data_IF_796524362914
#
_entry.id   IF_796524362914
#
_cell.length_a   1.000
_cell.length_b   1.000
_cell.length_c   1.000
_cell.angle_alpha   90.00
_cell.angle_beta   90.00
_cell.angle_gamma   90.00
#
_symmetry.space_group_name_H-M   'P 1'
#
loop_
_entity.id
_entity.type
_entity.pdbx_description
1 polymer ?
#
# COMPACT_ATOMS: atom_id res chain seq x y z
N UNK A 1 -0.99 29.02 -38.99
CA UNK A 1 -2.50 29.65 -38.70
C UNK A 1 -2.73 30.49 -39.16
N UNK A 2 -1.93 31.40 -39.62
CA UNK A 2 -1.69 32.81 -40.61
C UNK A 2 -2.65 31.91 -41.68
N UNK A 3 -2.17 31.01 -42.49
CA UNK A 3 -2.27 31.06 -43.66
C UNK A 3 -3.90 30.04 -43.85
N UNK A 4 -4.63 29.83 -42.85
CA UNK A 4 -5.64 29.22 -42.43
C UNK A 4 -7.03 30.37 -42.50
N UNK A 5 -6.60 31.05 -41.47
CA UNK A 5 -7.48 31.95 -41.47
C UNK A 5 -7.28 33.24 -42.19
N UNK A 6 -7.09 32.89 -43.36
CA UNK A 6 -7.27 34.33 -44.73
C UNK A 6 -7.76 33.52 -46.10
N UNK A 7 -7.82 32.12 -45.75
CA UNK A 7 -8.63 30.89 -46.98
C UNK A 7 -9.49 30.33 -46.48
N UNK A 8 -10.88 31.00 -46.74
CA UNK A 8 -11.82 30.52 -47.19
C UNK A 8 -12.55 28.66 -47.01
N UNK A 9 -11.59 28.27 -48.42
CA UNK A 9 -11.53 27.06 -49.07
C UNK A 9 -10.75 26.08 -48.21
N UNK A 10 -9.68 26.37 -47.83
CA UNK A 10 -9.10 25.51 -46.62
C UNK A 10 -9.68 25.33 -45.73
N UNK A 11 -10.56 26.07 -44.83
CA UNK A 11 -11.15 26.05 -43.69
C UNK A 11 -12.55 24.83 -44.08
N UNK A 12 -13.23 25.21 -44.99
CA UNK A 12 -13.83 24.52 -45.43
C UNK A 12 -13.31 23.15 -45.61
N UNK A 13 -12.49 22.89 -46.69
CA UNK A 13 -11.92 21.91 -46.37
C UNK A 13 -11.38 20.41 -45.15
N UNK A 14 -10.63 21.65 -44.12
CA UNK A 14 -10.21 21.06 -42.82
C UNK A 14 -11.72 20.73 -42.03
N UNK A 15 -12.50 21.72 -42.06
CA UNK A 15 -14.05 21.37 -41.57
C UNK A 15 -14.83 19.81 -41.40
N UNK A 16 -14.49 19.81 -43.31
CA UNK A 16 -15.16 18.52 -43.84
C UNK A 16 -14.05 17.22 -43.54
N UNK A 17 -12.88 17.11 -43.67
CA UNK A 17 -11.78 16.68 -43.24
C UNK A 17 -11.80 15.85 -41.80
N UNK A 18 -12.18 16.91 -40.93
CA UNK A 18 -12.06 17.11 -39.84
C UNK A 18 -13.56 15.90 -39.08
N UNK A 19 -15.15 16.42 -39.63
CA UNK A 19 -15.92 16.04 -39.16
C UNK A 19 -16.22 14.54 -40.14
N UNK A 20 -15.32 14.21 -41.18
CA UNK A 20 -15.16 12.92 -41.48
C UNK A 20 -14.39 11.84 -40.73
N UNK A 21 -13.12 12.32 -40.07
CA UNK A 21 -12.35 11.46 -39.02
C UNK A 21 -13.31 11.25 -37.58
N UNK A 22 -14.05 12.73 -37.03
CA UNK A 22 -14.56 12.60 -36.16
C UNK A 22 -15.98 11.28 -35.77
N UNK A 23 -16.10 10.86 -37.15
CA UNK A 23 -17.43 10.11 -37.26
C UNK A 23 -16.51 8.60 -36.89
N UNK A 24 -15.23 8.15 -36.82
CA UNK A 24 -14.59 7.19 -36.60
C UNK A 24 -14.10 7.44 -34.58
N UNK A 25 -14.59 8.28 -34.50
CA UNK A 25 -14.67 8.31 -32.75
C UNK A 25 -16.18 8.68 -32.25
N UNK A 26 -17.18 7.92 -32.67
CA UNK A 26 -18.69 8.09 -32.91
C UNK A 26 -18.51 7.27 -31.28
N UNK A 27 -19.95 6.91 -30.69
CA UNK A 27 -19.81 5.95 -29.73
C UNK A 27 -19.82 4.62 -30.07
N UNK A 28 -20.62 4.36 -31.20
CA UNK A 28 -21.04 3.26 -31.98
C UNK A 28 -20.00 2.23 -32.31
N UNK A 29 -18.58 3.81 -33.23
CA UNK A 29 -17.51 3.25 -33.50
C UNK A 29 -16.36 2.69 -32.40
N UNK A 30 -16.54 3.40 -31.58
CA UNK A 30 -15.76 3.14 -30.39
C UNK A 30 -16.04 2.06 -29.31
N UNK A 31 -17.19 1.66 -29.75
CA UNK A 31 -17.80 0.74 -28.90
C UNK A 31 -17.49 -1.00 -29.46
N UNK A 32 -17.74 -0.89 -30.65
CA UNK A 32 -17.41 -1.80 -32.13
C UNK A 32 -16.17 -2.23 -31.91
N UNK A 33 -15.39 -1.20 -32.20
CA UNK A 33 -13.71 -1.68 -31.89
C UNK A 33 -13.29 -1.91 -30.27
N UNK A 34 -13.72 -1.97 -29.55
CA UNK A 34 -13.97 -2.05 -28.17
C UNK A 34 -14.00 -3.60 -28.02
N UNK A 35 -15.24 -3.98 -28.90
CA UNK A 35 -15.59 -5.05 -28.62
C UNK A 35 -15.05 -6.30 -29.93
N UNK A 36 -14.55 -5.96 -30.72
CA UNK A 36 -13.22 -6.34 -31.37
C UNK A 36 -12.62 -6.85 -30.80
N UNK A 37 -11.57 -5.94 -30.06
CA UNK A 37 -10.61 -5.89 -29.59
C UNK A 37 -10.53 -7.16 -28.16
N UNK A 38 -11.72 -6.91 -27.53
CA UNK A 38 -11.76 -7.97 -26.61
C UNK A 38 -12.70 -9.50 -27.35
N UNK A 39 -13.06 -9.60 -28.24
CA UNK A 39 -13.22 -11.07 -28.82
C UNK A 39 -11.29 -11.26 -29.47
N UNK A 40 -11.02 -10.67 -30.04
CA UNK A 40 -9.29 -11.10 -30.79
C UNK A 40 -8.71 -11.10 -29.06
N UNK A 41 -8.45 -10.37 -28.28
CA UNK A 41 -8.04 -11.39 -26.86
C UNK A 41 -8.78 -12.15 -26.48
N UNK A 42 -10.04 -12.79 -26.46
CA UNK A 42 -10.21 -13.79 -25.91
C UNK A 42 -10.28 -15.27 -27.00
N UNK A 43 -9.75 -14.93 -28.30
CA UNK A 43 -8.92 -16.01 -28.65
C UNK A 43 -8.15 -16.07 -28.42
N UNK A 44 -7.33 -15.49 -27.85
CA UNK A 44 -6.22 -16.03 -27.72
C UNK A 44 -5.29 -16.73 -26.29
N UNK A 45 -4.54 -17.85 -27.03
CA UNK A 45 -4.12 -18.80 -26.23
C UNK A 45 -3.25 -18.26 -25.05
N UNK A 46 -3.76 -17.66 -23.87
CA UNK A 46 -2.64 -16.84 -23.02
C UNK A 46 -1.25 -17.81 -22.12
N UNK A 47 -1.23 -19.13 -23.10
CA UNK A 47 0.21 -19.31 -22.77
C UNK A 47 0.10 -20.37 -21.13
N UNK A 48 1.32 -20.10 -20.71
CA UNK A 48 1.45 -20.85 -19.29
C UNK A 48 0.66 -19.81 -18.16
N UNK A 49 -0.24 -20.38 -17.81
CA UNK A 49 -0.94 -19.60 -16.87
C UNK A 49 -0.46 -19.75 -15.46
N UNK A 50 0.19 -21.01 -15.10
CA UNK A 50 1.24 -20.80 -14.10
C UNK A 50 2.15 -19.94 -13.86
N UNK A 51 2.89 -19.72 -14.76
CA UNK A 51 3.95 -18.64 -15.05
C UNK A 51 3.13 -17.02 -14.86
N UNK A 52 2.01 -17.06 -15.46
CA UNK A 52 1.13 -15.73 -15.58
C UNK A 52 0.58 -15.31 -14.27
N UNK A 53 0.97 -16.02 -13.44
CA UNK A 53 0.12 -16.02 -11.88
C UNK A 53 1.86 -15.80 -10.92
N UNK A 54 2.41 -16.52 -11.52
CA UNK A 54 3.41 -16.53 -10.15
C UNK A 54 4.21 -14.68 -10.75
N UNK A 55 4.21 -14.18 -12.02
CA UNK A 55 4.56 -12.96 -12.61
C UNK A 55 4.25 -11.63 -12.37
N UNK A 56 5.31 -10.47 -11.66
CA UNK A 56 4.79 -9.42 -10.51
C UNK A 56 3.71 -8.76 -12.36
N UNK A 57 2.88 -8.16 -11.66
CA UNK A 57 1.95 -7.67 -12.96
C UNK A 57 2.74 -6.24 -12.95
N UNK A 58 2.18 -5.94 -14.75
CA UNK A 58 2.93 -4.77 -15.24
C UNK A 58 2.66 -3.57 -14.66
N UNK A 59 1.34 -3.45 -13.89
CA UNK A 59 0.37 -2.07 -13.69
C UNK A 59 0.55 -2.55 -12.37
N UNK A 60 1.57 -3.42 -11.48
CA UNK A 60 1.95 -3.68 -9.53
C UNK A 60 2.63 -2.03 -9.63
N UNK A 61 2.42 -1.43 -9.16
CA UNK A 61 3.26 0.08 -8.60
C UNK A 61 3.73 -0.46 -7.31
N UNK A 62 5.46 -1.13 -7.35
CA UNK A 62 6.40 -1.46 -6.27
C UNK A 62 6.06 -0.11 -5.11
N UNK A 63 4.81 -0.34 -4.25
CA UNK A 63 4.67 0.45 -3.24
C UNK A 63 5.98 0.78 -2.22
N UNK A 64 6.40 -0.34 -1.79
CA UNK A 64 7.70 -0.41 -1.06
C UNK A 64 8.66 0.71 -1.32
N UNK A 65 9.03 0.24 -2.80
CA UNK A 65 9.99 1.24 -3.20
C UNK A 65 9.56 2.84 -3.44
N UNK A 66 8.36 3.14 -4.11
CA UNK A 66 7.90 4.14 -4.13
C UNK A 66 7.78 5.79 -3.16
N UNK A 67 7.31 4.63 -2.26
CA UNK A 67 6.98 5.23 -0.81
C UNK A 67 8.55 5.01 0.34
N UNK A 68 9.46 4.61 -0.18
CA UNK A 68 10.64 4.37 0.56
C UNK A 68 11.40 5.93 0.78
N UNK A 69 11.30 6.78 -0.11
CA UNK A 69 11.63 8.12 0.74
C UNK A 69 10.81 8.25 1.66
N UNK A 70 9.17 8.56 1.60
CA UNK A 70 8.22 9.52 2.38
C UNK A 70 8.20 9.24 3.83
N UNK A 71 8.90 8.16 4.26
CA UNK A 71 9.11 7.99 5.88
C UNK A 71 10.15 9.84 6.66
N UNK A 72 9.15 10.40 7.21
CA UNK A 72 10.02 11.53 7.17
C UNK A 72 10.60 11.09 8.78
N UNK A 73 10.64 10.24 9.34
CA UNK A 73 11.72 9.72 10.23
C UNK A 73 11.43 8.02 10.14
N UNK A 74 12.64 7.13 10.58
CA UNK A 74 12.97 6.00 10.85
C UNK A 74 12.43 5.43 12.19
N UNK A 75 12.20 4.45 12.31
CA UNK A 75 12.60 4.12 13.85
C UNK A 75 13.79 4.49 14.78
N UNK A 76 13.98 4.82 15.48
CA UNK A 76 15.49 5.25 15.93
C UNK A 76 15.00 4.00 17.04
N UNK A 77 16.24 3.15 17.10
CA UNK A 77 16.52 2.14 17.96
C UNK A 77 16.60 2.59 19.41
N UNK A 78 17.14 3.70 19.47
CA UNK A 78 17.52 4.07 20.94
C UNK A 78 16.18 4.68 21.96
N UNK A 79 15.32 5.04 20.95
CA UNK A 79 14.10 5.81 21.58
C UNK A 79 12.93 4.67 22.48
N UNK A 80 12.71 5.48 23.79
CA UNK A 80 11.82 4.56 24.90
C UNK A 80 10.87 4.71 24.12
N UNK A 81 9.86 3.34 24.78
CA UNK A 81 8.46 2.89 24.13
C UNK A 81 8.29 2.68 25.53
N UNK A 82 6.62 2.58 25.86
CA UNK A 82 5.58 2.50 27.02
C UNK A 82 4.59 1.98 26.10
N UNK A 83 3.83 0.96 27.00
CA UNK A 83 2.37 1.08 26.71
C UNK A 83 1.55 2.34 26.98
N UNK A 84 0.64 2.92 26.14
CA UNK A 84 -0.31 4.01 26.23
C UNK A 84 -1.12 3.56 27.16
N UNK A 85 -2.22 4.42 27.27
CA UNK A 85 -3.61 4.03 27.84
C UNK A 85 -4.18 3.14 27.08
N UNK A 86 -4.29 3.12 25.68
CA UNK A 86 -4.85 1.84 24.69
C UNK A 86 -4.40 0.60 24.87
N UNK A 87 -3.15 0.54 24.64
CA UNK A 87 -2.42 -0.39 24.72
C UNK A 87 -2.32 -1.16 26.15
N UNK A 88 -2.52 -0.71 27.58
CA UNK A 88 -3.04 -1.07 28.38
C UNK A 88 -3.91 -1.76 28.34
N UNK A 89 -5.04 -1.53 27.89
CA UNK A 89 -6.49 -1.78 27.89
C UNK A 89 -6.48 -3.15 27.06
N UNK A 90 -5.90 -2.74 25.95
CA UNK A 90 -5.70 -4.23 24.89
C UNK A 90 -5.21 -5.19 25.71
N UNK A 91 -3.98 -4.82 26.28
CA UNK A 91 -3.12 -5.88 27.23
C UNK A 91 -4.40 -6.84 28.47
N UNK A 92 -5.01 -5.66 29.04
CA UNK A 92 -6.20 -5.79 29.98
C UNK A 92 -7.26 -6.97 29.23
N UNK A 93 -7.36 -6.96 28.06
CA UNK A 93 -8.93 -7.90 27.70
C UNK A 93 -9.45 -6.49 27.97
N UNK A 94 -9.51 -5.50 27.91
CA UNK A 94 -10.59 -4.51 27.54
C UNK A 94 -10.57 -3.97 26.69
N UNK A 95 -10.10 -4.02 25.53
CA UNK A 95 -10.11 -3.50 24.18
C UNK A 95 -9.36 -4.72 23.25
N UNK A 96 -10.15 -4.30 21.95
CA UNK A 96 -9.74 -5.23 20.57
C UNK A 96 -9.37 -4.90 19.52
N UNK A 97 -8.06 -4.83 19.11
CA UNK A 97 -7.77 -3.86 18.32
C UNK A 97 -8.15 -4.73 16.88
N UNK A 98 -9.02 -4.20 15.65
CA UNK A 98 -9.28 -4.58 14.63
C UNK A 98 -7.78 -4.97 13.33
N UNK A 99 -7.41 -6.37 13.81
CA UNK A 99 -6.39 -6.77 12.88
C UNK A 99 -6.87 -7.11 11.48
N UNK A 100 -6.75 -6.59 10.89
CA UNK A 100 -7.83 -7.02 9.01
C UNK A 100 -6.70 -8.06 9.03
N UNK A 101 -7.36 -9.57 7.92
CA UNK A 101 -6.83 -10.60 7.90
C UNK A 101 -6.29 -10.72 6.41
N UNK A 102 -6.20 -9.12 5.61
CA UNK A 102 -5.17 -8.54 4.66
C UNK A 102 -3.82 -8.43 4.85
N UNK A 103 -3.40 -8.40 6.67
CA UNK A 103 -2.56 -7.74 7.32
C UNK A 103 -1.92 -9.06 8.01
N UNK A 104 -2.59 -10.46 7.74
CA UNK A 104 -2.62 -11.51 8.54
C UNK A 104 -0.84 -11.93 7.88
N UNK A 105 0.05 -12.73 8.94
CA UNK A 105 1.52 -12.12 8.55
C UNK A 105 2.38 -11.04 8.77
N UNK A 106 2.00 -10.34 9.05
CA UNK A 106 2.11 -8.79 9.32
C UNK A 106 2.21 -8.76 10.85
N UNK A 107 1.35 -8.66 11.64
CA UNK A 107 0.85 -8.49 12.51
C UNK A 107 -0.07 -9.15 13.27
N UNK A 108 -0.39 -10.12 14.47
CA UNK A 108 -1.16 -11.18 15.11
C UNK A 108 -1.71 -10.68 16.04
N UNK A 109 -2.69 -11.60 16.57
CA UNK A 109 -3.18 -11.18 18.02
C UNK A 109 -1.99 -11.63 19.30
N UNK A 110 -1.46 -12.63 18.59
CA UNK A 110 -0.18 -13.45 19.78
C UNK A 110 0.76 -12.24 19.31
N UNK A 111 1.26 -11.73 18.48
CA UNK A 111 2.59 -10.82 18.49
C UNK A 111 1.86 -9.78 18.98
N UNK A 112 0.68 -9.06 19.06
CA UNK A 112 0.23 -8.05 19.88
C UNK A 112 0.24 -8.29 21.04
N UNK A 113 -0.01 -9.21 21.45
CA UNK A 113 -0.42 -9.37 23.09
C UNK A 113 0.96 -9.44 23.89
N UNK A 114 2.54 -9.97 22.91
CA UNK A 114 3.23 -10.39 23.34
C UNK A 114 4.39 -9.25 23.58
N UNK A 115 4.32 -8.59 22.16
CA UNK A 115 4.80 -7.04 22.45
C UNK A 115 4.50 -6.29 23.69
N UNK A 116 3.03 -5.80 23.61
CA UNK A 116 2.52 -5.53 24.72
C UNK A 116 2.77 -6.01 26.39
N UNK A 117 2.92 -7.03 26.32
CA UNK A 117 3.58 -7.78 27.55
C UNK A 117 5.40 -7.34 27.69
N UNK A 118 5.92 -7.25 26.53
CA UNK A 118 7.72 -6.46 27.01
C UNK A 118 7.58 -5.24 27.14
N UNK A 119 6.53 -4.50 26.81
CA UNK A 119 6.25 -3.21 26.86
C UNK A 119 5.54 -2.46 28.18
N UNK A 120 5.56 -3.27 29.25
CA UNK A 120 4.75 -3.27 30.60
C UNK A 120 5.97 -1.84 30.90
N UNK A 121 7.23 -2.36 30.96
CA UNK A 121 7.75 -1.09 31.63
C UNK A 121 8.50 -0.59 30.08
N UNK A 122 8.82 0.91 30.09
CA UNK A 122 10.03 1.55 29.58
C UNK A 122 11.05 1.04 28.66
N UNK A 123 10.96 0.44 27.60
CA UNK A 123 12.33 -0.19 26.86
C UNK A 123 12.68 0.56 25.63
N UNK A 124 13.67 0.54 24.93
CA UNK A 124 14.09 0.81 23.84
C UNK A 124 13.25 0.24 22.74
N UNK A 125 13.36 1.13 21.78
CA UNK A 125 12.59 0.10 20.30
C UNK A 125 13.53 -0.99 19.94
N UNK A 126 15.06 -0.93 20.07
CA UNK A 126 15.74 -1.83 19.60
C UNK A 126 15.39 -3.19 20.61
N UNK A 127 15.27 -2.89 21.64
CA UNK A 127 15.24 -4.22 22.71
C UNK A 127 14.00 -4.46 22.57
N UNK A 128 12.76 -4.02 22.23
CA UNK A 128 11.53 -4.34 22.05
C UNK A 128 11.81 -5.06 20.98
N UNK A 129 12.07 -4.61 19.65
CA UNK A 129 12.37 -5.68 18.19
C UNK A 129 13.08 -6.44 18.99
N UNK A 130 14.11 -7.08 19.58
CA UNK A 130 15.31 -8.38 19.86
C UNK A 130 14.36 -9.05 20.57
N UNK A 131 13.44 -8.66 22.00
CA UNK A 131 12.79 -9.84 22.87
C UNK A 131 11.80 -10.01 22.13
N UNK A 132 10.94 -9.33 21.30
CA UNK A 132 9.82 -9.84 20.21
C UNK A 132 10.19 -11.08 19.62
N UNK A 133 11.49 -10.19 18.62
CA UNK A 133 11.84 -11.59 17.64
C UNK A 133 12.43 -12.95 18.49
N UNK A 134 13.14 -13.24 19.37
CA UNK A 134 13.17 -13.87 20.71
C UNK A 134 12.09 -14.77 21.21
N UNK A 135 11.21 -14.58 21.13
CA UNK A 135 10.29 -14.46 21.71
C UNK A 135 9.17 -15.31 20.87
N UNK A 136 8.94 -15.49 19.95
CA UNK A 136 8.15 -15.77 18.71
C UNK A 136 9.23 -16.37 17.78
N UNK A 137 9.00 -17.88 17.56
CA UNK A 137 9.51 -18.84 16.75
C UNK A 137 9.74 -18.27 15.31
N UNK A 138 10.59 -18.15 14.24
CA UNK A 138 10.08 -17.93 12.99
C UNK A 138 10.15 -16.31 12.46
N UNK A 139 9.92 -15.76 13.97
CA UNK A 139 9.40 -14.07 13.35
C UNK A 139 11.05 -13.53 12.98
N UNK A 140 11.08 -12.84 11.78
CA UNK A 140 12.12 -11.75 11.40
C UNK A 140 12.28 -10.65 12.48
N UNK A 141 13.32 -10.08 12.29
CA UNK A 141 13.74 -8.97 12.72
C UNK A 141 13.02 -7.73 12.15
N UNK A 142 12.62 -7.84 10.61
CA UNK A 142 11.68 -6.82 10.29
C UNK A 142 10.40 -6.97 10.45
N UNK A 143 9.73 -8.14 10.41
CA UNK A 143 8.11 -8.29 10.86
C UNK A 143 8.34 -8.17 12.55
N UNK A 144 9.47 -8.02 13.55
CA UNK A 144 9.34 -7.59 14.86
C UNK A 144 9.35 -5.96 14.81
N UNK A 145 10.30 -5.38 14.34
CA UNK A 145 10.12 -4.02 13.63
C UNK A 145 8.94 -3.29 13.27
N UNK A 146 7.78 -3.79 12.39
CA UNK A 146 6.92 -3.43 11.61
C UNK A 146 5.46 -3.58 12.65
N UNK A 147 5.66 -4.73 13.49
CA UNK A 147 5.21 -4.98 14.92
C UNK A 147 5.07 -4.30 15.53
N UNK A 148 6.01 -3.39 16.05
CA UNK A 148 6.63 -2.34 17.20
C UNK A 148 6.09 -0.96 15.96
N UNK A 149 6.86 -0.29 14.94
CA UNK A 149 5.79 0.49 13.90
C UNK A 149 4.29 0.63 14.13
N UNK A 150 3.81 -0.54 14.13
CA UNK A 150 1.94 -0.60 13.90
C UNK A 150 1.73 -0.13 15.28
N UNK A 151 1.82 -1.04 16.33
CA UNK A 151 1.76 -0.57 17.27
C UNK A 151 1.80 0.78 18.06
N UNK A 152 2.89 1.56 17.45
CA UNK A 152 3.23 2.62 17.89
C UNK A 152 1.63 3.35 16.47
N UNK A 153 1.96 3.04 15.41
CA UNK A 153 0.68 3.93 14.27
C UNK A 153 -0.73 3.69 15.01
N UNK A 154 -0.88 2.96 15.69
CA UNK A 154 -1.97 2.80 16.45
C UNK A 154 -2.67 3.29 17.60
N UNK A 155 -1.27 3.67 18.18
CA UNK A 155 -1.51 4.07 19.38
C UNK A 155 -1.63 3.56 20.53
N UNK A 156 -0.94 2.38 20.37
CA UNK A 156 -0.92 1.16 21.25
C UNK A 156 0.59 1.32 22.55
N UNK A 157 1.49 1.87 21.37
CA UNK A 157 2.88 1.85 22.37
C UNK A 157 2.65 3.73 22.08
N UNK A 158 3.57 4.45 23.09
CA UNK A 158 3.85 5.82 23.17
C UNK A 158 5.26 6.00 23.12
N UNK A 159 6.08 6.79 22.79
CA UNK A 159 7.03 8.03 23.50
C UNK A 159 7.14 7.80 24.67
N UNK A 160 8.29 7.29 25.46
CA UNK A 160 8.11 7.57 26.83
C UNK A 160 9.47 8.80 27.18
N UNK A 161 9.05 9.84 27.07
CA UNK A 161 9.66 11.17 27.93
C UNK A 161 9.90 10.95 29.52
N UNK A 162 10.93 10.85 30.05
CA UNK A 162 11.62 11.33 31.70
C UNK A 162 10.57 12.17 32.40
N UNK A 163 10.28 13.22 31.49
CA UNK A 163 9.75 14.64 31.68
C UNK A 163 8.36 14.51 32.23
N UNK A 164 7.73 13.19 32.05
CA UNK A 164 5.94 13.31 32.77
C UNK A 164 6.02 13.67 34.19
N UNK A 165 5.65 14.40 34.73
CA UNK A 165 5.90 14.54 36.47
C UNK A 165 4.78 13.37 37.24
#
# INVERSE_FOLDING_TARGET
VAALAGDPARRAAMGAAGRARAKAFSWDAAVARHLDLWEDLWSQDPGDRQALREAVHPLHPPYARLFAGHPSQLLDPSRRLTQSRAGRAVYLGRDFPVIYDALDGFIDAARLRALLVLARAPATAGTLCEKLAAAIPGLTPELAEAAVLWALKHDLLEYFDDDRP
#
